data_IF_584734685547
#
_entry.id   IF_584734685547
#
_cell.length_a   1.000
_cell.length_b   1.000
_cell.length_c   1.000
_cell.angle_alpha   90.00
_cell.angle_beta   90.00
_cell.angle_gamma   90.00
#
_symmetry.space_group_name_H-M   'P 1'
#
loop_
_entity.id
_entity.type
_entity.pdbx_description
1 polymer ?
#
# COMPACT_ATOMS: atom_id res chain seq x y z
N UNK A 1 9.31 12.62 22.55
CA UNK A 1 9.94 12.32 21.53
C UNK A 1 8.97 12.44 20.76
N UNK A 2 8.82 13.96 19.59
CA UNK A 2 8.34 13.99 18.89
C UNK A 2 8.84 13.05 17.17
N UNK A 3 7.78 12.37 16.65
CA UNK A 3 8.40 11.54 15.19
C UNK A 3 8.15 12.33 14.16
N UNK A 4 9.38 12.19 13.47
CA UNK A 4 9.38 12.98 12.32
C UNK A 4 8.92 12.78 11.52
N UNK A 5 7.66 13.41 10.90
CA UNK A 5 6.52 13.01 9.70
C UNK A 5 7.01 13.18 8.52
N UNK A 6 7.06 11.69 8.28
CA UNK A 6 7.27 11.08 6.65
C UNK A 6 6.11 11.45 5.53
N UNK A 7 6.11 11.67 4.08
CA UNK A 7 4.59 11.95 3.58
C UNK A 7 4.26 10.36 3.24
N UNK A 8 5.06 9.00 3.45
CA UNK A 8 4.43 8.02 3.67
C UNK A 8 4.14 7.26 4.98
N UNK A 9 3.90 8.05 6.23
CA UNK A 9 3.75 7.78 7.09
C UNK A 9 1.97 7.40 7.64
N UNK A 10 1.36 6.52 8.24
CA UNK A 10 -0.03 6.75 8.46
C UNK A 10 -0.62 8.22 9.10
N UNK A 11 -1.53 8.58 8.25
CA UNK A 11 -2.59 9.39 9.35
C UNK A 11 -4.08 9.13 9.42
N UNK A 12 -4.41 9.76 10.38
CA UNK A 12 -5.87 9.81 10.20
C UNK A 12 -6.27 11.26 9.22
N UNK A 13 -6.80 10.79 8.31
CA UNK A 13 -7.62 11.49 7.26
C UNK A 13 -8.72 12.34 7.66
N UNK A 14 -8.90 13.53 7.49
CA UNK A 14 -9.41 14.68 8.35
C UNK A 14 -10.99 14.38 7.08
N UNK A 15 -12.17 14.93 6.89
CA UNK A 15 -13.43 14.70 6.22
C UNK A 15 -12.70 15.96 5.04
N UNK A 16 -12.29 17.06 4.70
CA UNK A 16 -11.53 17.61 4.14
C UNK A 16 -10.76 16.98 2.87
N UNK A 17 -9.60 16.51 3.20
CA UNK A 17 -9.01 15.16 2.90
C UNK A 17 -9.65 14.45 2.37
N UNK A 18 -10.48 13.68 3.10
CA UNK A 18 -11.21 12.90 2.36
C UNK A 18 -11.68 13.07 0.88
N UNK A 19 -12.63 13.84 1.13
CA UNK A 19 -13.41 15.01 -0.38
C UNK A 19 -12.61 14.92 -1.15
N UNK A 20 -11.45 15.71 -0.71
CA UNK A 20 -10.16 15.87 -2.29
C UNK A 20 -9.49 14.88 -2.61
N UNK A 21 -9.00 13.70 -1.55
CA UNK A 21 -9.15 12.13 -2.23
C UNK A 21 -9.97 11.84 -3.32
N UNK A 22 -11.27 11.60 -2.43
CA UNK A 22 -12.63 11.67 -3.39
C UNK A 22 -12.50 12.10 -4.27
N UNK A 23 -12.57 12.96 -5.21
CA UNK A 23 -12.70 14.15 -6.46
C UNK A 23 -11.21 13.68 -6.97
N UNK A 24 -9.90 13.78 -6.32
CA UNK A 24 -8.50 13.32 -6.93
C UNK A 24 -8.99 12.21 -7.95
N UNK A 25 -9.25 11.08 -7.12
CA UNK A 25 -9.42 9.51 -7.23
C UNK A 25 -10.83 9.82 -8.57
N UNK A 26 -11.75 10.30 -8.36
CA UNK A 26 -13.04 10.08 -9.66
C UNK A 26 -12.42 10.39 -10.94
N UNK A 27 -11.30 11.77 -10.65
CA UNK A 27 -11.20 12.43 -12.07
C UNK A 27 -10.23 11.32 -12.70
N UNK A 28 -9.38 10.84 -11.91
CA UNK A 28 -8.06 9.66 -12.22
C UNK A 28 -8.96 8.39 -13.22
N UNK A 29 -9.65 8.10 -12.37
CA UNK A 29 -10.84 6.65 -12.59
C UNK A 29 -11.33 7.13 -14.33
N UNK A 30 -11.71 8.44 -14.24
CA UNK A 30 -12.78 8.93 -15.36
C UNK A 30 -11.92 9.03 -16.55
N UNK A 31 -10.22 9.59 -15.87
CA UNK A 31 -9.49 10.15 -17.09
C UNK A 31 -9.16 8.78 -17.58
N UNK A 32 -8.29 8.38 -17.12
CA UNK A 32 -8.25 6.46 -17.15
C UNK A 32 -9.17 5.90 -18.00
N UNK A 33 -10.20 5.85 -17.70
CA UNK A 33 -11.94 4.94 -18.32
C UNK A 33 -11.97 5.65 -20.00
N UNK A 34 -11.62 6.95 -19.81
CA UNK A 34 -11.50 7.69 -21.04
C UNK A 34 -10.37 7.13 -21.84
N UNK A 35 -9.62 7.35 -21.44
CA UNK A 35 -8.32 7.07 -22.14
C UNK A 35 -7.97 5.56 -22.51
N UNK A 36 -8.99 4.60 -21.56
CA UNK A 36 -8.90 3.27 -21.98
C UNK A 36 -10.36 2.81 -23.54
N UNK A 37 -11.28 3.47 -23.65
CA UNK A 37 -12.30 3.72 -24.78
C UNK A 37 -11.54 3.98 -25.99
N UNK A 38 -10.86 4.74 -26.25
CA UNK A 38 -9.88 5.34 -26.83
C UNK A 38 -9.07 4.24 -27.67
N UNK A 39 -8.65 3.37 -26.69
CA UNK A 39 -7.88 2.12 -27.65
C UNK A 39 -8.65 1.01 -28.05
N UNK A 40 -8.49 0.60 -28.94
CA UNK A 40 -8.81 -0.53 -29.88
C UNK A 40 -7.78 -1.64 -29.81
N UNK A 41 -7.44 -2.17 -29.14
CA UNK A 41 -6.59 -3.60 -29.12
C UNK A 41 -7.32 -4.53 -28.95
N UNK A 42 -6.73 -5.51 -29.96
CA UNK A 42 -7.54 -6.63 -29.84
C UNK A 42 -7.05 -7.43 -28.20
N UNK A 43 -7.82 -8.23 -27.72
CA UNK A 43 -7.57 -9.01 -26.15
C UNK A 43 -6.19 -10.12 -26.59
N UNK A 44 -4.85 -9.63 -25.36
CA UNK A 44 -4.02 -10.29 -25.91
C UNK A 44 -3.82 -10.94 -24.57
N UNK A 45 -3.62 -12.69 -24.69
CA UNK A 45 -3.23 -13.02 -23.49
C UNK A 45 -1.65 -13.41 -23.72
N UNK A 46 -1.32 -13.36 -22.45
CA UNK A 46 -0.11 -13.65 -22.37
C UNK A 46 0.37 -14.53 -21.01
N UNK A 47 0.82 -15.95 -21.73
CA UNK A 47 1.10 -17.25 -20.49
C UNK A 47 2.10 -16.96 -20.24
N UNK A 48 2.78 -16.86 -18.89
CA UNK A 48 4.30 -16.87 -18.23
C UNK A 48 3.69 -18.43 -17.81
N UNK A 49 4.70 -19.27 -18.20
CA UNK A 49 4.55 -20.61 -17.06
C UNK A 49 5.87 -20.61 -16.03
N UNK A 50 5.99 -19.34 -16.00
CA UNK A 50 6.79 -19.00 -14.41
C UNK A 50 5.91 -18.55 -13.41
N UNK A 51 5.11 -18.99 -12.85
CA UNK A 51 4.29 -18.86 -11.35
C UNK A 51 4.75 -18.37 -9.99
N UNK A 52 6.15 -18.93 -10.01
CA UNK A 52 7.57 -19.17 -9.04
C UNK A 52 8.23 -18.24 -9.48
N UNK A 53 8.98 -18.27 -7.73
CA UNK A 53 9.79 -17.70 -7.85
C UNK A 53 11.26 -18.03 -7.13
N UNK A 54 12.17 -17.94 -7.30
CA UNK A 54 13.20 -18.81 -7.03
C UNK A 54 13.74 -18.36 -5.82
N UNK A 55 13.70 -19.06 -4.81
CA UNK A 55 13.86 -18.96 -3.14
C UNK A 55 15.36 -18.15 -2.65
N UNK A 56 15.40 -17.07 -2.13
CA UNK A 56 16.32 -16.42 -1.87
C UNK A 56 16.93 -16.68 -0.21
N UNK A 57 17.77 -16.15 0.10
CA UNK A 57 17.43 -15.91 1.59
C UNK A 57 16.60 -15.02 2.30
N UNK A 58 15.76 -15.58 2.83
CA UNK A 58 14.74 -15.06 3.44
C UNK A 58 15.18 -14.24 4.71
N UNK A 59 16.72 -14.18 4.79
CA UNK A 59 17.15 -13.30 6.28
C UNK A 59 17.45 -11.69 5.61
N UNK A 60 17.84 -11.97 4.07
CA UNK A 60 18.53 -10.74 3.52
C UNK A 60 17.37 -9.82 3.21
N UNK A 61 17.28 -8.42 3.96
CA UNK A 61 16.16 -7.84 3.81
C UNK A 61 16.56 -6.15 3.70
N UNK A 62 16.05 -5.61 2.74
CA UNK A 62 16.25 -4.05 3.08
C UNK A 62 16.52 -3.48 4.55
N UNK A 63 17.47 -2.80 4.64
CA UNK A 63 17.52 -2.63 6.56
C UNK A 63 16.59 -1.86 7.10
N UNK A 64 15.85 -0.32 5.83
CA UNK A 64 14.47 0.26 6.03
C UNK A 64 13.92 -0.56 6.20
N UNK A 65 13.16 -1.19 5.46
CA UNK A 65 12.43 -2.18 6.05
C UNK A 65 11.20 -2.18 7.04
N UNK A 66 12.10 -2.86 7.91
CA UNK A 66 11.60 -3.16 9.45
C UNK A 66 11.17 -1.44 10.42
N UNK A 67 11.99 -0.59 9.77
CA UNK A 67 11.75 0.95 10.71
C UNK A 67 10.55 1.98 9.88
N UNK A 68 10.44 1.47 8.84
CA UNK A 68 9.08 1.99 7.63
C UNK A 68 8.13 0.90 8.22
N UNK A 69 8.42 -0.43 8.42
CA UNK A 69 6.87 -1.07 9.06
C UNK A 69 6.60 -0.75 10.28
N UNK A 70 7.22 -0.54 11.29
CA UNK A 70 7.19 -0.65 12.52
C UNK A 70 6.58 1.71 12.54
N UNK A 71 6.97 2.09 12.11
CA UNK A 71 6.56 3.48 11.68
C UNK A 71 5.40 3.59 11.21
N UNK A 72 4.80 2.86 10.58
CA UNK A 72 3.27 2.48 10.18
C UNK A 72 2.70 1.71 10.89
N UNK A 73 2.78 1.46 12.21
CA UNK A 73 2.14 0.87 13.08
C UNK A 73 0.68 1.86 13.75
N UNK A 74 -0.22 1.03 14.21
CA UNK A 74 -0.49 2.01 15.30
C UNK A 74 -0.61 2.11 16.35
N UNK A 75 0.36 0.58 16.63
CA UNK A 75 0.78 0.76 18.06
C UNK A 75 1.45 -0.08 18.13
N UNK A 76 2.85 0.44 18.47
CA UNK A 76 4.16 -0.47 18.89
C UNK A 76 4.69 -0.60 20.29
N UNK A 77 5.22 -2.04 20.55
CA UNK A 77 5.74 -1.68 21.77
C UNK A 77 7.45 -2.27 21.30
N UNK A 78 8.42 -1.90 21.42
CA UNK A 78 9.30 -2.43 21.64
C UNK A 78 9.26 -2.76 19.77
N UNK A 79 10.09 -3.71 19.28
CA UNK A 79 10.16 -4.05 17.85
C UNK A 79 8.84 -5.21 17.83
N UNK A 80 7.92 -4.69 18.29
CA UNK A 80 6.48 -5.42 18.18
C UNK A 80 5.50 -4.75 17.57
N UNK A 81 4.47 -5.29 16.96
CA UNK A 81 3.14 -4.54 16.21
C UNK A 81 1.94 -5.34 17.59
N UNK A 82 1.30 -4.15 18.66
CA UNK A 82 0.56 -4.92 19.30
C UNK A 82 -0.70 -4.39 18.63
N UNK A 83 -1.52 -5.41 18.40
CA UNK A 83 -2.93 -5.91 18.18
C UNK A 83 -3.98 -6.11 19.07
N UNK A 84 -4.82 -5.99 19.30
CA UNK A 84 -5.91 -5.98 19.95
C UNK A 84 -5.95 -7.49 20.01
N UNK A 85 -6.24 -7.75 21.88
CA UNK A 85 -6.01 -9.41 21.66
C UNK A 85 -7.65 -9.87 21.34
N UNK A 86 -7.61 -10.96 20.00
CA UNK A 86 -8.68 -10.79 19.33
C UNK A 86 -9.36 -12.38 20.38
N UNK A 87 -10.72 -11.92 20.55
CA UNK A 87 -11.17 -12.50 21.22
C UNK A 87 -12.03 -14.14 19.88
N UNK A 88 -11.10 -14.44 19.78
CA UNK A 88 -11.62 -15.68 18.23
C UNK A 88 -12.13 -16.63 19.22
N UNK A 89 -13.74 -16.76 19.11
CA UNK A 89 -14.55 -17.72 19.42
C UNK A 89 -14.67 -18.44 18.88
#
# INVERSE_FOLDING_TARGET
MERPKNKFTYHKVTEKEKQEIQKQSKKLLSTFAGKLQKIKTKEQHFENNNGTREEGNGWETDPEFRDLMLLNAPLIEDDFIIAEKGGWK
#
